data_IF_941820276240
#
_entry.id   IF_941820276240
#
_cell.length_a   1.000
_cell.length_b   1.000
_cell.length_c   1.000
_cell.angle_alpha   90.00
_cell.angle_beta   90.00
_cell.angle_gamma   90.00
#
_symmetry.space_group_name_H-M   'P 1'
#
loop_
_entity.id
_entity.type
_entity.pdbx_description
1 polymer ?
#
# COMPACT_ATOMS: atom_id res chain seq x y z
N UNK A 1 -33.51 12.47 -8.57
CA UNK A 1 -32.33 13.51 -8.50
C UNK A 1 -31.66 12.86 -8.26
N UNK A 2 -30.09 12.84 -8.42
CA UNK A 2 -28.59 12.63 -7.48
C UNK A 2 -28.39 14.04 -7.49
N UNK A 3 -28.41 14.86 -6.33
CA UNK A 3 -27.91 16.14 -6.15
C UNK A 3 -26.17 15.95 -6.04
N UNK A 4 -25.99 16.37 -7.39
CA UNK A 4 -24.62 16.47 -7.25
C UNK A 4 -23.96 17.77 -5.98
N UNK A 5 -23.54 17.18 -5.21
CA UNK A 5 -22.35 17.73 -3.96
C UNK A 5 -21.48 17.86 -5.07
N UNK A 6 -21.42 19.40 -4.66
CA UNK A 6 -19.96 20.31 -4.86
C UNK A 6 -18.95 20.27 -4.36
N UNK A 7 -17.94 20.17 -4.28
CA UNK A 7 -16.28 20.10 -3.73
C UNK A 7 -15.06 21.28 -4.09
N UNK A 8 -14.43 21.95 -3.97
CA UNK A 8 -13.47 23.12 -3.78
C UNK A 8 -12.24 22.34 -4.13
N UNK A 9 -12.20 20.91 -3.66
CA UNK A 9 -10.76 19.88 -3.81
C UNK A 9 -10.53 20.49 -5.23
N UNK A 10 -8.81 20.59 -4.80
CA UNK A 10 -7.83 20.88 -5.83
C UNK A 10 -6.92 19.67 -6.02
N UNK A 11 -7.15 18.82 -4.98
CA UNK A 11 -5.98 17.63 -5.42
C UNK A 11 -6.13 16.59 -5.89
N UNK A 12 -5.13 15.84 -5.89
CA UNK A 12 -5.32 14.12 -6.84
C UNK A 12 -6.17 13.54 -6.25
N UNK A 13 -6.97 12.51 -6.29
CA UNK A 13 -7.38 10.99 -5.98
C UNK A 13 -7.04 10.14 -6.94
N UNK A 14 -6.56 8.86 -5.84
CA UNK A 14 -5.84 7.71 -6.38
C UNK A 14 -6.56 6.52 -5.41
N UNK A 15 -6.24 5.19 -6.03
CA UNK A 15 -6.45 3.82 -5.17
C UNK A 15 -5.27 3.44 -5.38
N UNK A 16 -5.59 1.92 -4.73
CA UNK A 16 -4.41 1.03 -4.26
C UNK A 16 -4.18 -0.17 -4.82
N UNK A 17 -3.34 -0.57 -5.87
CA UNK A 17 -3.31 -1.94 -6.36
C UNK A 17 -4.30 -2.34 -7.22
N UNK A 18 -5.47 -2.35 -6.87
CA UNK A 18 -5.82 -3.52 -7.93
C UNK A 18 -7.18 -2.08 -8.50
N UNK A 19 -7.58 -2.53 -9.83
CA UNK A 19 -8.92 -1.89 -10.21
C UNK A 19 -9.51 -3.17 -10.50
N UNK A 20 -10.68 -2.99 -9.36
CA UNK A 20 -11.89 -4.29 -9.51
C UNK A 20 -12.57 -4.65 -11.16
N UNK A 21 -13.18 -3.44 -11.30
CA UNK A 21 -13.52 -3.41 -13.15
C UNK A 21 -12.42 -4.13 -13.79
N UNK A 22 -11.27 -4.05 -13.68
CA UNK A 22 -10.51 -4.68 -14.94
C UNK A 22 -10.19 -5.63 -14.18
N UNK A 23 -9.94 -5.94 -13.25
CA UNK A 23 -10.23 -7.05 -12.81
C UNK A 23 -11.15 -8.47 -12.64
N UNK A 24 -12.32 -7.45 -13.07
CA UNK A 24 -13.31 -8.76 -13.55
C UNK A 24 -13.56 -8.73 -14.84
N UNK A 25 -13.17 -8.03 -15.55
CA UNK A 25 -13.00 -8.25 -16.91
C UNK A 25 -12.07 -9.70 -17.61
N UNK A 26 -12.97 -9.95 -18.98
CA UNK A 26 -12.24 -11.13 -19.35
C UNK A 26 -11.34 -10.67 -20.57
N UNK A 27 -10.26 -10.81 -20.83
CA UNK A 27 -9.26 -11.07 -20.19
C UNK A 27 -9.13 -10.38 -18.69
N UNK A 28 -8.64 -10.95 -18.01
CA UNK A 28 -8.37 -10.04 -16.25
C UNK A 28 -7.13 -9.19 -16.70
N UNK A 29 -7.65 -7.83 -16.10
CA UNK A 29 -6.14 -7.08 -15.88
C UNK A 29 -5.72 -6.31 -15.01
N UNK A 30 -4.72 -6.93 -14.05
CA UNK A 30 -4.33 -6.58 -12.97
C UNK A 30 -2.95 -6.73 -12.40
N UNK A 31 -2.11 -5.99 -12.02
CA UNK A 31 -0.69 -5.95 -11.68
C UNK A 31 -0.03 -6.84 -10.70
N UNK A 32 -0.40 -7.40 -10.12
CA UNK A 32 -0.02 -8.71 -8.60
C UNK A 32 -0.35 -10.15 -9.18
N UNK A 33 0.02 -10.52 -10.23
CA UNK A 33 0.19 -11.84 -10.34
C UNK A 33 1.48 -12.65 -9.21
N UNK A 34 0.71 -13.48 -8.87
CA UNK A 34 2.39 -14.04 -8.72
C UNK A 34 1.76 -15.87 -8.10
N UNK A 35 2.77 -16.58 -7.71
CA UNK A 35 2.43 -17.83 -7.57
C UNK A 35 3.20 -18.68 -6.18
N UNK A 36 2.62 -19.60 -5.69
CA UNK A 36 3.69 -20.62 -4.36
C UNK A 36 4.91 -20.89 -4.73
N UNK A 37 5.53 -20.76 -3.74
CA UNK A 37 7.32 -21.35 -3.38
C UNK A 37 7.13 -22.72 -4.41
N UNK A 38 6.51 -23.58 -4.35
CA UNK A 38 6.19 -25.26 -5.09
C UNK A 38 6.24 -24.79 -6.47
N UNK A 39 5.58 -23.81 -6.88
CA UNK A 39 5.41 -23.61 -8.41
C UNK A 39 6.37 -23.00 -9.09
N UNK A 40 7.67 -22.06 -8.05
CA UNK A 40 8.93 -21.40 -8.77
C UNK A 40 9.95 -22.89 -8.91
N UNK A 41 9.99 -23.17 -7.80
CA UNK A 41 10.21 -24.76 -7.68
C UNK A 41 10.29 -26.15 -8.95
N UNK A 42 8.93 -25.89 -9.28
CA UNK A 42 8.52 -26.70 -10.51
C UNK A 42 8.76 -26.03 -11.87
N UNK A 43 8.36 -25.01 -12.22
CA UNK A 43 8.07 -24.05 -13.40
C UNK A 43 9.15 -23.64 -13.42
N UNK A 44 10.33 -23.07 -12.95
CA UNK A 44 11.68 -22.36 -12.76
C UNK A 44 11.19 -20.80 -12.40
N UNK A 45 12.47 -20.13 -12.82
CA UNK A 45 12.68 -18.91 -12.47
C UNK A 45 11.85 -18.04 -13.80
N UNK A 46 12.22 -18.88 -15.08
CA UNK A 46 11.52 -18.19 -15.86
C UNK A 46 9.25 -17.64 -16.31
N UNK A 47 9.06 -18.87 -15.51
CA UNK A 47 7.70 -18.80 -15.16
C UNK A 47 7.50 -17.46 -14.58
N UNK A 48 8.43 -17.34 -13.60
CA UNK A 48 7.97 -15.87 -12.42
C UNK A 48 8.16 -14.54 -13.21
N UNK A 49 9.38 -14.67 -13.95
CA UNK A 49 9.74 -13.58 -14.86
C UNK A 49 8.45 -13.29 -15.78
N UNK A 50 8.10 -14.23 -16.32
CA UNK A 50 6.72 -14.00 -17.13
C UNK A 50 5.37 -13.57 -16.52
N UNK A 51 5.14 -14.27 -14.99
CA UNK A 51 4.58 -13.28 -14.41
C UNK A 51 4.60 -11.79 -13.99
N UNK A 52 5.41 -11.73 -13.92
CA UNK A 52 6.58 -10.52 -13.91
C UNK A 52 6.21 -8.90 -14.92
N UNK A 53 6.20 -9.76 -16.25
CA UNK A 53 6.35 -9.57 -17.15
C UNK A 53 4.83 -9.02 -17.60
N UNK A 54 4.26 -9.78 -17.10
CA UNK A 54 2.50 -9.89 -17.42
C UNK A 54 1.83 -8.41 -16.41
N UNK A 55 2.24 -8.64 -15.39
CA UNK A 55 2.18 -7.59 -14.33
C UNK A 55 2.37 -6.23 -15.06
N UNK A 56 3.96 -5.73 -15.36
CA UNK A 56 4.32 -4.63 -16.26
C UNK A 56 3.39 -4.23 -17.15
N UNK A 57 3.30 -5.12 -17.95
CA UNK A 57 2.60 -4.61 -18.99
C UNK A 57 0.66 -4.36 -19.03
N UNK A 58 0.28 -4.60 -17.50
CA UNK A 58 -1.17 -4.71 -17.63
C UNK A 58 -1.24 -2.95 -16.65
N UNK A 59 -0.34 -2.91 -15.98
CA UNK A 59 -0.13 -1.46 -15.68
C UNK A 59 -0.53 -0.46 -16.63
N UNK A 60 -0.34 -0.65 -18.14
CA UNK A 60 -0.85 0.43 -19.42
C UNK A 60 -2.40 0.49 -19.47
N UNK A 61 -2.69 -0.58 -19.58
CA UNK A 61 -4.63 -0.85 -19.48
C UNK A 61 -5.40 0.06 -18.03
N UNK A 62 -4.65 -0.48 -17.21
CA UNK A 62 -4.69 0.29 -16.22
C UNK A 62 -4.84 1.96 -16.20
N UNK A 63 -3.65 2.62 -16.42
CA UNK A 63 -3.33 3.96 -16.44
C UNK A 63 -4.20 4.83 -17.86
N UNK A 64 -4.64 4.09 -18.77
CA UNK A 64 -5.54 4.17 -19.76
C UNK A 64 -6.80 4.60 -18.79
N UNK A 65 -7.10 3.39 -18.32
CA UNK A 65 -8.44 3.44 -17.78
C UNK A 65 -8.60 4.59 -16.41
N UNK A 66 -7.92 4.60 -15.62
CA UNK A 66 -7.09 5.62 -14.69
C UNK A 66 -7.39 7.19 -15.27
N UNK A 67 -6.83 7.34 -16.57
CA UNK A 67 -7.32 8.51 -17.96
C UNK A 67 -8.48 9.18 -18.21
N UNK A 68 -9.38 7.89 -18.88
CA UNK A 68 -10.80 8.23 -18.75
C UNK A 68 -11.42 8.68 -17.72
N UNK A 69 -10.80 8.34 -16.65
CA UNK A 69 -11.89 8.29 -15.30
C UNK A 69 -11.23 9.54 -14.32
N UNK A 70 -10.35 10.09 -15.47
CA UNK A 70 -9.68 11.33 -13.99
C UNK A 70 -9.28 11.00 -13.43
N UNK A 71 -7.75 10.56 -13.02
CA UNK A 71 -7.99 9.53 -12.08
C UNK A 71 -6.07 9.69 -12.28
N UNK A 72 -5.18 10.45 -11.93
CA UNK A 72 -3.56 10.53 -12.05
C UNK A 72 -2.68 9.93 -11.01
N UNK A 73 -3.33 9.04 -9.80
CA UNK A 73 -2.35 8.46 -8.88
C UNK A 73 -3.40 7.43 -8.72
N UNK A 74 -1.77 6.38 -8.59
CA UNK A 74 -1.74 5.14 -8.56
C UNK A 74 -0.73 4.74 -7.76
N UNK A 75 -1.44 3.93 -6.54
CA UNK A 75 -0.42 3.08 -5.65
C UNK A 75 -0.02 1.61 -6.78
N UNK A 76 1.19 1.39 -6.99
CA UNK A 76 1.34 0.44 -7.89
C UNK A 76 1.62 -0.65 -6.44
N UNK A 77 1.06 -2.27 -7.13
CA UNK A 77 1.31 -3.26 -6.30
C UNK A 77 2.88 -3.75 -5.96
N UNK A 78 3.12 -3.41 -4.68
CA UNK A 78 4.26 -4.46 -4.49
C UNK A 78 4.88 -6.30 -4.69
N UNK A 79 3.60 -6.44 -4.84
CA UNK A 79 3.79 -7.86 -5.57
C UNK A 79 3.98 -8.10 -7.11
N UNK A 80 3.97 -6.97 -7.90
CA UNK A 80 4.17 -7.03 -8.91
C UNK A 80 5.42 -7.77 -9.51
N UNK A 81 6.69 -8.07 -9.01
CA UNK A 81 7.58 -8.67 -8.97
C UNK A 81 7.72 -9.85 -8.33
N UNK A 82 7.50 -11.21 -8.21
CA UNK A 82 7.18 -11.61 -7.43
C UNK A 82 8.68 -12.39 -6.76
N UNK A 83 8.82 -12.74 -5.78
CA UNK A 83 9.70 -13.45 -4.81
C UNK A 83 11.34 -12.06 -4.94
N UNK A 84 11.02 -11.32 -5.78
CA UNK A 84 12.17 -10.20 -6.14
C UNK A 84 12.97 -10.15 -5.06
N UNK A 85 12.31 -9.94 -3.75
CA UNK A 85 12.93 -9.64 -2.46
C UNK A 85 13.50 -10.95 -1.30
N UNK A 86 12.85 -12.19 -2.10
CA UNK A 86 12.85 -13.30 -1.16
C UNK A 86 14.85 -13.54 -1.58
N UNK A 87 15.04 -14.00 -0.17
CA UNK A 87 16.24 -14.36 -0.04
C UNK A 87 17.30 -15.14 -0.88
N UNK A 88 16.24 -16.24 -1.26
CA UNK A 88 17.24 -17.75 -1.73
C UNK A 88 16.47 -17.47 -3.06
N UNK A 89 15.62 -16.79 -3.54
CA UNK A 89 14.73 -17.05 -5.10
C UNK A 89 14.55 -15.58 -5.60
N UNK A 90 15.41 -13.69 -4.73
CA UNK A 90 15.28 -13.24 -5.71
C UNK A 90 16.53 -12.83 -6.78
N UNK A 91 15.71 -12.08 -7.38
CA UNK A 91 16.44 -11.71 -9.10
C UNK A 91 16.33 -10.70 -9.04
N UNK A 92 17.19 -9.81 -9.91
CA UNK A 92 17.45 -8.52 -10.81
C UNK A 92 16.48 -8.33 -11.76
N UNK A 93 15.96 -7.17 -11.44
CA UNK A 93 14.71 -6.80 -12.32
C UNK A 93 15.33 -6.02 -13.94
N UNK A 94 15.94 -6.47 -14.45
CA UNK A 94 16.71 -5.73 -16.04
C UNK A 94 15.84 -6.32 -17.20
N UNK A 95 15.66 -7.76 -16.77
CA UNK A 95 14.82 -8.36 -17.81
C UNK A 95 13.66 -7.32 -18.13
N UNK A 96 12.96 -7.03 -17.28
CA UNK A 96 11.81 -6.08 -17.70
C UNK A 96 12.22 -4.49 -17.74
N UNK A 97 13.44 -3.88 -17.59
CA UNK A 97 13.90 -2.49 -17.90
C UNK A 97 13.12 -1.94 -19.08
N UNK A 98 12.92 -2.46 -20.09
CA UNK A 98 12.65 -1.91 -21.92
C UNK A 98 11.45 -1.82 -21.71
N UNK A 99 10.50 -2.59 -21.04
CA UNK A 99 8.86 -2.32 -20.94
C UNK A 99 8.35 -1.45 -19.70
N UNK A 100 9.15 -1.40 -18.66
CA UNK A 100 9.00 -0.43 -17.92
C UNK A 100 9.36 1.01 -18.19
N UNK A 101 10.33 1.12 -18.82
CA UNK A 101 10.55 2.49 -19.66
C UNK A 101 9.45 2.81 -20.37
N UNK A 102 9.12 1.98 -20.90
CA UNK A 102 7.59 2.22 -22.25
C UNK A 102 6.37 2.63 -21.04
N UNK A 103 6.30 1.58 -20.14
CA UNK A 103 5.33 1.91 -19.10
C UNK A 103 5.33 3.34 -18.56
N UNK A 104 6.98 3.83 -17.90
CA UNK A 104 7.05 5.13 -17.27
C UNK A 104 6.76 6.21 -18.21
N UNK A 105 6.84 6.27 -19.70
CA UNK A 105 6.78 7.68 -20.25
C UNK A 105 5.79 7.69 -21.03
N UNK A 106 4.56 6.75 -20.72
CA UNK A 106 3.09 6.72 -20.82
C UNK A 106 2.73 7.26 -19.50
N UNK A 107 2.59 6.90 -18.38
CA UNK A 107 2.49 7.35 -17.07
C UNK A 107 2.99 8.79 -16.88
N UNK A 108 4.04 9.41 -17.33
CA UNK A 108 5.05 10.55 -17.38
C UNK A 108 4.11 11.69 -18.26
N UNK A 109 3.59 10.80 -19.76
CA UNK A 109 2.61 12.14 -20.68
C UNK A 109 1.54 11.86 -20.45
N UNK A 110 0.70 11.08 -19.52
CA UNK A 110 -0.24 11.05 -18.99
C UNK A 110 -0.55 11.93 -17.28
N UNK A 111 0.80 12.18 -16.60
CA UNK A 111 0.98 12.83 -15.51
C UNK A 111 0.06 12.12 -14.59
N UNK A 112 0.39 11.17 -14.74
CA UNK A 112 0.34 10.24 -13.43
C UNK A 112 1.52 10.08 -12.46
N UNK A 113 1.16 10.18 -11.11
CA UNK A 113 1.83 10.24 -10.25
C UNK A 113 1.84 8.61 -9.58
N UNK A 114 2.91 7.79 -9.72
CA UNK A 114 2.55 6.28 -9.13
C UNK A 114 3.55 6.25 -7.85
N UNK A 115 3.12 5.22 -7.07
CA UNK A 115 3.62 5.34 -5.53
C UNK A 115 3.89 3.64 -5.43
N UNK A 116 4.64 3.30 -3.85
CA UNK A 116 4.43 1.87 -3.53
C UNK A 116 4.16 1.90 -2.24
N UNK A 117 4.12 1.27 -1.80
CA UNK A 117 3.75 0.72 0.13
C UNK A 117 4.23 -0.61 0.23
N UNK A 118 5.58 -0.64 0.60
CA UNK A 118 6.46 -1.79 0.48
C UNK A 118 5.94 -2.34 1.84
N UNK A 119 5.23 -4.05 1.78
CA UNK A 119 4.40 -4.46 3.19
C UNK A 119 5.55 -4.44 4.25
N UNK A 120 4.63 -4.53 5.14
CA UNK A 120 5.14 -4.76 6.88
C UNK A 120 6.82 -5.01 6.96
N UNK A 121 6.97 -6.31 6.23
CA UNK A 121 7.97 -6.95 6.63
C UNK A 121 8.98 -5.89 6.50
N UNK A 122 8.92 -4.95 5.76
CA UNK A 122 10.02 -3.60 5.72
C UNK A 122 10.50 -3.09 7.32
N UNK A 123 11.26 -3.27 7.99
CA UNK A 123 11.44 -2.84 8.95
C UNK A 123 12.93 -2.87 9.46
N UNK A 124 12.76 -1.09 8.80
CA UNK A 124 14.36 -0.86 9.49
C UNK A 124 14.91 -0.25 10.60
N UNK A 125 13.65 -0.19 12.12
CA UNK A 125 14.32 -0.21 12.94
C UNK A 125 14.11 -1.94 13.76
N UNK A 126 14.20 -3.01 13.30
CA UNK A 126 14.55 -4.23 13.83
C UNK A 126 16.02 -4.48 14.26
N UNK A 127 15.56 -4.98 15.49
CA UNK A 127 17.28 -5.60 15.74
C UNK A 127 17.84 -6.74 15.74
N UNK A 128 17.00 -7.49 14.40
CA UNK A 128 17.67 -8.55 13.60
C UNK A 128 18.42 -7.82 12.19
N UNK A 129 19.70 -8.06 12.27
CA UNK A 129 20.29 -7.79 10.51
C UNK A 129 19.62 -8.06 9.40
N UNK A 130 19.39 -9.66 9.54
CA UNK A 130 18.76 -10.54 8.67
C UNK A 130 17.25 -9.63 7.83
N UNK A 131 16.60 -9.18 8.95
CA UNK A 131 15.19 -8.10 8.77
C UNK A 131 16.15 -7.10 8.19
N UNK A 132 17.03 -6.72 8.55
CA UNK A 132 17.32 -4.86 8.04
C UNK A 132 17.93 -5.43 6.72
N UNK A 133 18.76 -6.13 6.48
CA UNK A 133 19.22 -6.58 5.12
C UNK A 133 18.09 -6.81 4.05
N UNK A 134 16.94 -7.80 4.50
CA UNK A 134 15.92 -7.84 3.26
C UNK A 134 15.08 -6.49 3.34
N UNK A 135 14.81 -5.75 4.24
CA UNK A 135 14.10 -4.65 4.44
C UNK A 135 15.05 -3.60 3.35
N UNK A 136 16.20 -3.21 3.68
CA UNK A 136 17.44 -2.73 2.57
C UNK A 136 17.16 -2.86 1.18
N UNK A 137 17.34 -4.33 0.91
CA UNK A 137 17.25 -5.06 -0.66
C UNK A 137 15.51 -4.70 -1.16
N UNK A 138 14.87 -5.27 -0.51
CA UNK A 138 13.57 -4.79 -0.93
C UNK A 138 12.62 -3.28 -1.06
N UNK A 139 13.48 -2.39 -0.65
CA UNK A 139 12.85 -0.93 -0.65
C UNK A 139 14.17 -0.70 -1.51
N UNK A 140 15.57 -0.78 -1.99
CA UNK A 140 16.05 -0.78 -2.98
C UNK A 140 15.07 -1.25 -4.48
N UNK A 141 15.09 -2.53 -4.15
CA UNK A 141 14.48 -2.64 -5.39
C UNK A 141 12.94 -1.85 -5.68
N UNK A 142 12.43 -1.69 -5.17
CA UNK A 142 11.28 -0.87 -5.55
C UNK A 142 11.60 0.49 -5.72
N UNK A 143 12.63 1.25 -5.78
CA UNK A 143 13.57 2.34 -5.93
C UNK A 143 13.80 2.04 -7.31
N UNK A 144 14.54 1.14 -7.86
CA UNK A 144 14.41 0.82 -9.02
C UNK A 144 14.06 0.38 -10.21
N UNK A 145 12.73 -0.01 -9.04
CA UNK A 145 11.23 0.07 -10.64
C UNK A 145 11.08 1.03 -11.15
N UNK A 146 11.03 2.17 -10.18
CA UNK A 146 10.75 3.52 -9.96
C UNK A 146 11.59 4.31 -11.16
N UNK A 147 12.89 3.91 -11.41
CA UNK A 147 13.73 4.38 -11.65
C UNK A 147 14.07 4.06 -13.28
N UNK A 148 13.60 2.56 -12.98
CA UNK A 148 13.78 1.79 -15.06
C UNK A 148 12.47 2.88 -15.40
N UNK A 149 11.55 2.90 -14.81
CA UNK A 149 10.28 3.85 -15.34
C UNK A 149 10.65 5.33 -15.61
N UNK A 150 11.76 5.82 -14.81
CA UNK A 150 11.93 6.87 -14.93
C UNK A 150 10.96 8.04 -14.56
N UNK A 151 10.73 7.38 -13.31
CA UNK A 151 9.77 8.09 -12.48
C UNK A 151 9.92 9.27 -12.11
N UNK A 152 9.20 10.75 -11.95
CA UNK A 152 10.32 12.11 -10.81
C UNK A 152 9.99 11.67 -9.69
N UNK A 153 10.55 12.59 -8.77
CA UNK A 153 11.01 12.14 -7.32
C UNK A 153 9.78 12.18 -6.48
N UNK A 154 8.43 13.05 -7.34
CA UNK A 154 6.99 13.06 -6.72
C UNK A 154 6.85 11.40 -6.43
N UNK A 155 7.48 10.36 -7.08
CA UNK A 155 6.87 9.08 -6.91
C UNK A 155 7.60 8.02 -5.74
N UNK A 156 7.07 8.24 -4.51
CA UNK A 156 7.24 7.91 -3.29
C UNK A 156 7.28 6.29 -3.02
N UNK A 157 7.83 5.87 -1.92
CA UNK A 157 7.66 4.92 -1.13
C UNK A 157 7.11 5.03 0.16
N UNK A 158 6.22 4.42 0.89
CA UNK A 158 5.54 4.24 1.89
C UNK A 158 6.05 3.71 2.56
N UNK A 159 6.32 3.27 4.14
CA UNK A 159 6.39 2.48 4.73
C UNK A 159 5.72 3.13 6.66
N UNK A 160 5.33 2.42 7.10
CA UNK A 160 5.37 2.44 8.57
C UNK A 160 7.14 2.12 9.02
N UNK A 161 6.83 2.75 10.40
CA UNK A 161 7.91 2.82 11.15
C UNK A 161 8.28 1.15 11.46
N UNK A 162 6.89 0.65 12.24
CA UNK A 162 6.89 -1.27 12.55
C UNK A 162 7.00 -1.47 13.77
N UNK A 163 7.89 -2.13 14.21
CA UNK A 163 7.64 -2.65 15.40
C UNK A 163 8.71 -2.03 16.57
N UNK A 164 7.81 -1.49 17.66
CA UNK A 164 8.79 -1.00 19.27
C UNK A 164 9.71 -1.42 19.17
N UNK A 165 9.95 -3.13 19.14
CA UNK A 165 11.09 -3.93 19.76
C UNK A 165 11.56 -3.39 21.43
N UNK A 166 10.90 -3.34 21.95
CA UNK A 166 11.12 -2.80 23.45
C UNK A 166 11.24 -1.50 23.73
N UNK A 167 11.41 -0.84 22.67
CA UNK A 167 12.02 0.78 23.31
C UNK A 167 11.88 1.71 21.94
N UNK A 168 10.74 2.46 21.65
CA UNK A 168 10.63 3.62 20.68
C UNK A 168 11.88 4.26 20.18
N UNK A 169 12.26 5.10 21.24
CA UNK A 169 13.54 5.46 20.78
C UNK A 169 14.66 4.89 20.20
N UNK A 170 14.96 3.71 20.78
CA UNK A 170 15.96 2.84 20.44
C UNK A 170 15.89 2.63 18.72
N UNK A 171 14.36 2.15 18.65
CA UNK A 171 14.09 1.91 17.34
C UNK A 171 13.94 2.81 16.58
N UNK A 172 13.82 3.97 17.11
CA UNK A 172 14.03 5.75 15.88
C UNK A 172 15.60 5.66 15.76
N UNK A 173 16.62 5.43 16.57
CA UNK A 173 17.58 5.58 15.97
C UNK A 173 18.13 4.39 15.06
N UNK A 174 17.60 3.23 15.56
CA UNK A 174 18.00 1.83 14.55
C UNK A 174 17.56 2.58 12.78
N UNK A 175 16.88 2.94 13.19
CA UNK A 175 15.75 3.25 11.70
C UNK A 175 16.74 4.25 10.91
N UNK A 176 17.32 5.01 11.82
CA UNK A 176 18.21 6.76 11.61
C UNK A 176 19.29 6.05 11.17
N UNK A 177 20.28 4.95 11.49
CA UNK A 177 21.30 4.12 11.17
C UNK A 177 21.21 3.34 9.93
N UNK A 178 20.19 2.59 10.16
CA UNK A 178 19.75 2.09 8.45
C UNK A 178 19.08 2.39 7.57
N UNK A 179 18.43 3.79 7.79
CA UNK A 179 18.08 4.35 6.74
C UNK A 179 19.14 5.12 5.82
N UNK A 180 20.37 5.23 6.17
CA UNK A 180 21.23 6.05 5.92
C UNK A 180 21.72 4.88 4.69
N UNK A 181 22.20 3.45 5.05
CA UNK A 181 22.16 2.43 4.34
C UNK A 181 21.64 2.07 2.53
N UNK A 182 19.89 2.93 2.72
CA UNK A 182 19.67 2.69 1.54
C UNK A 182 20.07 3.37 0.47
N UNK A 183 19.79 2.52 -0.77
CA UNK A 183 20.64 3.63 -1.98
C UNK A 183 19.60 5.17 -1.90
N UNK A 184 20.73 6.17 -2.58
CA UNK A 184 20.39 7.38 -2.69
C UNK A 184 18.68 7.59 -3.51
N UNK A 185 18.26 6.58 -4.40
CA UNK A 185 17.24 6.41 -5.18
C UNK A 185 16.46 6.00 -4.16
N UNK A 186 16.24 5.23 -3.24
CA UNK A 186 15.31 4.85 -1.72
C UNK A 186 15.60 6.03 -1.08
N UNK A 187 17.08 6.78 -0.44
CA UNK A 187 16.77 7.98 0.40
C UNK A 187 15.71 8.60 -0.26
N UNK A 188 15.58 9.22 -1.17
CA UNK A 188 15.13 9.77 -2.27
C UNK A 188 13.80 10.02 -2.35
N UNK A 189 12.91 8.84 -1.90
CA UNK A 189 11.97 8.56 -2.55
C UNK A 189 10.97 7.98 -0.99
N UNK A 190 11.72 7.32 0.08
CA UNK A 190 11.13 6.60 0.99
C UNK A 190 10.64 7.64 1.98
N UNK A 191 9.02 7.51 2.66
CA UNK A 191 8.52 8.17 3.07
C UNK A 191 7.87 7.70 4.13
N UNK A 192 7.26 8.22 5.44
CA UNK A 192 7.19 7.86 6.56
C UNK A 192 5.86 7.85 6.99
N UNK A 193 5.03 6.76 7.63
CA UNK A 193 3.31 6.97 7.46
C UNK A 193 2.80 6.69 9.08
N UNK A 194 2.34 7.05 9.59
CA UNK A 194 1.78 7.18 10.99
C UNK A 194 0.80 6.22 11.06
N UNK A 195 0.97 5.48 12.17
CA UNK A 195 0.05 4.17 12.37
C UNK A 195 -0.81 3.80 13.75
N UNK A 196 -1.74 2.66 13.36
CA UNK A 196 -2.82 3.08 14.54
C UNK A 196 -2.13 2.10 15.61
N UNK A 197 -0.97 1.53 15.73
CA UNK A 197 -0.28 0.72 17.11
C UNK A 197 0.55 0.97 17.21
N UNK A 198 1.86 1.77 16.98
CA UNK A 198 3.18 1.85 18.03
C UNK A 198 3.19 3.11 17.43
N UNK A 199 2.90 3.54 16.41
CA UNK A 199 3.98 5.22 16.20
C UNK A 199 2.48 6.14 15.71
N UNK A 200 2.12 7.32 16.53
CA UNK A 200 1.35 8.31 15.82
C UNK A 200 2.20 9.89 15.14
N UNK A 201 1.76 10.45 14.72
CA UNK A 201 2.68 11.58 13.90
C UNK A 201 3.69 12.12 15.12
N UNK A 202 3.32 12.73 16.20
CA UNK A 202 4.33 13.10 17.27
C UNK A 202 5.13 12.49 17.64
N UNK A 203 5.33 11.00 17.62
CA UNK A 203 6.32 10.18 17.60
C UNK A 203 7.25 10.06 16.51
N UNK A 204 7.16 10.22 15.19
CA UNK A 204 7.58 10.06 14.14
C UNK A 204 8.02 11.46 13.37
N UNK A 205 7.47 12.53 14.05
CA UNK A 205 8.14 14.01 13.44
C UNK A 205 8.88 14.49 13.87
N UNK A 206 10.00 14.34 15.04
CA UNK A 206 11.18 14.59 15.43
C UNK A 206 12.51 13.49 14.53
N UNK A 207 12.35 12.63 13.94
CA UNK A 207 12.54 11.45 12.78
C UNK A 207 12.82 12.29 11.41
N UNK A 208 11.51 12.53 11.26
CA UNK A 208 11.18 13.27 9.68
C UNK A 208 11.85 14.11 9.42
N UNK A 209 11.70 15.31 10.40
CA UNK A 209 12.32 16.42 10.62
C UNK A 209 13.82 16.34 10.45
N UNK A 210 14.64 15.36 11.32
CA UNK A 210 16.27 15.29 11.35
C UNK A 210 16.44 14.83 10.03
N UNK A 211 15.79 13.73 9.36
CA UNK A 211 16.35 12.89 8.35
C UNK A 211 15.73 13.52 7.11
N UNK A 212 14.39 15.24 7.34
CA UNK A 212 13.86 15.33 6.10
C UNK A 212 13.54 13.79 5.29
N UNK A 213 12.94 13.54 6.09
CA UNK A 213 11.61 12.47 5.54
C UNK A 213 10.24 12.55 5.34
N UNK A 214 9.76 12.75 4.19
CA UNK A 214 8.22 13.62 4.34
C UNK A 214 7.39 12.32 4.97
N UNK A 215 6.61 12.88 5.78
CA UNK A 215 5.41 12.22 6.65
C UNK A 215 4.20 11.90 5.81
N UNK A 216 3.46 10.97 5.43
CA UNK A 216 2.18 10.88 5.33
C UNK A 216 1.36 10.93 6.05
N UNK A 217 0.19 11.34 6.33
CA UNK A 217 -0.41 11.66 7.57
C UNK A 217 -2.02 10.50 6.83
N UNK A 218 -2.00 9.63 7.54
CA UNK A 218 -3.38 8.19 7.36
C UNK A 218 -3.32 8.74 8.68
N UNK A 219 -4.97 9.23 7.84
CA UNK A 219 -6.37 10.01 8.82
C UNK A 219 -6.77 8.80 9.97
N UNK A 220 -7.31 7.79 9.26
CA UNK A 220 -7.86 6.85 10.11
C UNK A 220 -7.13 6.17 11.00
N UNK A 221 -5.65 5.77 11.14
CA UNK A 221 -4.73 5.26 11.92
C UNK A 221 -4.44 6.61 13.23
N UNK A 222 -4.53 7.84 12.69
CA UNK A 222 -4.82 8.68 14.07
C UNK A 222 -6.06 9.03 14.31
N UNK A 223 -7.22 8.82 13.74
CA UNK A 223 -8.23 8.78 14.90
C UNK A 223 -8.00 7.55 15.88
N UNK A 224 -7.48 6.78 15.85
CA UNK A 224 -7.49 5.49 16.34
C UNK A 224 -6.16 5.55 17.77
N UNK A 225 -4.64 5.83 17.09
CA UNK A 225 -3.71 6.04 17.69
C UNK A 225 -3.15 7.86 17.58
N UNK A 226 -4.00 8.73 18.32
CA UNK A 226 -4.15 10.10 18.43
C UNK A 226 -2.84 10.36 18.55
N UNK A 227 -2.06 11.63 18.40
CA UNK A 227 -1.15 12.50 18.90
C UNK A 227 -1.82 13.40 19.49
N UNK A 228 -0.46 13.25 20.50
CA UNK A 228 -1.24 14.63 21.75
C UNK A 228 -2.08 16.03 21.12
N UNK A 229 -1.76 16.65 20.36
CA UNK A 229 -2.66 17.77 19.47
C UNK A 229 -3.13 16.87 18.33
N UNK A 230 -3.94 17.81 17.98
CA UNK A 230 -4.58 17.44 16.69
C UNK A 230 -4.35 17.56 15.80
N UNK A 231 -4.03 16.52 14.50
CA UNK A 231 -3.45 16.48 13.40
C UNK A 231 -3.17 17.63 12.89
N UNK A 232 -4.36 18.56 12.78
CA UNK A 232 -4.00 20.04 11.87
C UNK A 232 -3.01 20.72 12.43
N UNK A 233 -2.54 20.58 13.72
CA UNK A 233 -1.53 21.28 14.11
C UNK A 233 -0.15 20.79 13.97
N UNK A 234 0.25 19.92 13.21
CA UNK A 234 0.84 19.20 12.85
C UNK A 234 1.28 19.36 11.14
N UNK A 235 0.40 19.77 10.36
CA UNK A 235 0.25 19.58 8.87
C UNK A 235 1.20 21.01 8.40
N UNK A 236 1.68 22.12 9.15
CA UNK A 236 2.40 23.09 8.56
C UNK A 236 4.20 22.45 8.82
N UNK A 237 4.35 22.02 9.78
CA UNK A 237 5.54 21.21 9.91
C UNK A 237 5.49 19.65 9.01
N UNK A 238 4.48 19.35 8.81
CA UNK A 238 4.30 17.66 7.67
C UNK A 238 4.98 18.44 5.96
N UNK A 239 3.82 19.57 6.09
CA UNK A 239 4.02 20.34 4.47
C UNK A 239 5.24 20.67 4.09
N UNK A 240 6.15 20.81 5.12
CA UNK A 240 7.22 22.11 5.48
C UNK A 240 8.62 20.90 4.59
N UNK A 241 8.20 19.95 4.84
CA UNK A 241 9.31 18.83 4.79
C UNK A 241 8.89 18.24 3.32
N UNK A 242 8.02 17.99 2.77
CA UNK A 242 7.46 17.89 1.28
C UNK A 242 8.15 19.20 0.58
N UNK A 243 8.09 20.31 0.68
CA UNK A 243 8.37 21.63 -0.08
C UNK A 243 9.52 21.71 0.34
N UNK A 244 10.48 21.54 1.29
CA UNK A 244 11.73 21.11 1.37
C UNK A 244 12.53 20.44 0.14
N UNK A 245 12.06 19.17 0.04
CA UNK A 245 11.78 18.13 -0.66
C UNK A 245 11.98 18.22 -2.44
N UNK A 246 10.74 19.63 -2.50
CA UNK A 246 10.63 19.75 -3.78
C UNK A 246 9.53 19.12 -4.81
N UNK A 247 8.62 18.12 -3.49
CA UNK A 247 8.17 16.93 -3.83
C UNK A 247 6.34 17.44 -3.81
N UNK A 248 5.64 17.06 -3.99
CA UNK A 248 3.98 17.41 -4.00
C UNK A 248 3.33 16.35 -2.13
N UNK A 249 2.48 17.01 -1.00
CA UNK A 249 2.53 15.82 0.05
C UNK A 249 1.49 14.89 -0.59
N UNK A 250 1.35 13.80 0.15
CA UNK A 250 0.53 12.81 -0.04
C UNK A 250 -0.11 12.41 1.34
N UNK A 251 -1.80 12.30 1.63
CA UNK A 251 -2.16 11.66 2.77
C UNK A 251 -2.59 10.27 2.52
N UNK A 252 -3.33 9.84 3.24
CA UNK A 252 -3.93 8.67 2.69
C UNK A 252 -5.45 8.69 3.80
N UNK A 253 -6.27 8.38 3.05
CA UNK A 253 -8.01 8.42 3.76
C UNK A 253 -8.86 7.34 3.77
N UNK A 254 -9.00 6.83 4.81
CA UNK A 254 -9.48 5.38 4.45
C UNK A 254 -10.63 5.57 5.92
N UNK A 255 -11.77 4.88 6.33
CA UNK A 255 -12.99 5.01 6.92
C UNK A 255 -13.01 3.52 8.06
N UNK A 256 -13.21 3.20 9.17
CA UNK A 256 -13.27 2.23 9.83
C UNK A 256 -14.81 1.41 9.31
N UNK A 257 -14.25 -0.07 8.96
CA UNK A 257 -15.66 -0.74 8.57
C UNK A 257 -16.88 -0.70 9.44
N UNK A 258 -17.91 -0.31 9.32
CA UNK A 258 -18.99 -0.30 10.50
C UNK A 258 -19.18 -1.92 10.37
N UNK A 259 -19.31 -2.37 11.80
CA UNK A 259 -20.05 -3.71 11.81
C UNK A 259 -19.42 -4.54 11.19
N UNK A 260 -18.49 -5.46 12.05
CA UNK A 260 -17.26 -6.82 12.44
C UNK A 260 -17.91 -7.83 11.42
N UNK A 261 -19.26 -8.18 10.78
CA UNK A 261 -19.60 -8.87 9.45
C UNK A 261 -19.44 -8.13 8.23
N UNK A 262 -18.83 -8.82 7.41
CA UNK A 262 -17.97 -8.71 6.11
C UNK A 262 -19.60 -8.51 4.79
N UNK A 263 -20.31 -9.43 5.64
CA UNK A 263 -22.07 -9.02 4.37
C UNK A 263 -22.43 -7.53 4.93
N UNK A 264 -22.60 -7.05 6.25
CA UNK A 264 -23.55 -6.11 6.80
C UNK A 264 -22.43 -5.08 5.96
N UNK A 265 -21.53 -4.57 6.41
CA UNK A 265 -20.98 -3.15 5.71
C UNK A 265 -21.01 -3.22 3.89
N UNK A 266 -21.05 -4.68 2.96
CA UNK A 266 -21.40 -4.31 1.92
C UNK A 266 -22.93 -3.92 2.08
N UNK A 267 -23.90 -4.37 2.55
CA UNK A 267 -25.38 -3.65 2.80
C UNK A 267 -25.04 -2.25 2.72
N UNK A 268 -24.29 -2.03 3.94
CA UNK A 268 -25.01 -0.91 4.35
C UNK A 268 -24.02 0.66 3.00
N UNK A 269 -22.75 0.33 2.68
CA UNK A 269 -21.92 0.59 1.49
C UNK A 269 -23.21 0.71 0.04
N UNK A 270 -24.18 -0.40 -0.04
CA UNK A 270 -24.95 -0.03 -1.31
C UNK A 270 -26.09 0.72 -0.82
N UNK A 271 -26.74 1.01 0.36
CA UNK A 271 -27.89 1.85 1.10
C UNK A 271 -27.27 3.02 1.19
N UNK A 272 -26.06 3.42 1.77
CA UNK A 272 -25.63 4.90 1.78
C UNK A 272 -24.86 5.73 -0.04
N UNK A 273 -24.42 4.48 -1.08
CA UNK A 273 -24.10 5.09 -2.11
C UNK A 273 -24.63 4.30 -3.17
N UNK A 274 -26.03 4.17 -2.97
CA UNK A 274 -27.48 3.54 -3.71
C UNK A 274 -26.77 2.38 -4.59
N UNK A 275 -26.14 1.73 -4.64
CA UNK A 275 -25.02 0.31 -5.63
C UNK A 275 -26.20 -0.38 -6.20
N UNK A 276 -26.91 -1.22 -4.72
CA UNK A 276 -27.96 -1.95 -5.39
C UNK A 276 -29.08 -2.30 -3.88
N UNK A 277 -30.75 -2.26 -4.40
CA UNK A 277 -31.41 -2.71 -3.42
C UNK A 277 -31.06 -3.40 -2.69
N UNK A 278 -31.04 -3.30 -1.20
CA UNK A 278 -30.88 -4.02 0.14
C UNK A 278 -32.25 -3.95 0.94
N UNK A 279 -32.21 -5.68 1.28
CA UNK A 279 -33.71 -5.96 2.13
C UNK A 279 -33.02 -5.51 3.04
N UNK A 280 -34.22 -4.57 3.58
CA UNK A 280 -33.76 -4.13 5.10
C UNK A 280 -34.08 -4.87 6.49
N UNK A 281 -34.49 -6.51 6.09
CA UNK A 281 -34.43 -7.20 7.14
C UNK A 281 -33.36 -7.97 7.23
N UNK A 282 -32.50 -8.20 6.47
CA UNK A 282 -31.10 -8.61 6.34
C UNK A 282 -30.15 -7.70 6.81
N UNK A 283 -29.87 -6.30 6.75
CA UNK A 283 -29.21 -5.39 7.37
C UNK A 283 -29.40 -5.15 8.78
N UNK A 284 -28.09 -5.00 9.57
CA UNK A 284 -28.45 -5.02 11.12
C UNK A 284 -28.13 -4.05 11.68
N UNK A 285 -28.93 -3.10 12.67
CA UNK A 285 -28.79 -2.06 12.93
C UNK A 285 -26.83 -1.91 13.66
N UNK A 286 -27.02 -0.94 13.70
CA UNK A 286 -25.67 -0.36 15.08
C UNK A 286 -25.86 -1.15 15.67
N UNK A 287 -24.09 -1.64 16.48
CA UNK A 287 -24.49 -2.13 18.11
C UNK A 287 -24.49 -0.69 18.54
N UNK A 288 -25.53 -0.61 19.98
CA UNK A 288 -25.15 0.82 20.82
C UNK A 288 -23.67 0.76 21.37
N UNK A 289 -22.82 -0.10 21.38
CA UNK A 289 -21.55 0.14 22.01
C UNK A 289 -20.62 -0.64 21.03
N UNK A 290 -19.96 -0.01 20.39
CA UNK A 290 -18.90 -0.65 19.54
C UNK A 290 -17.65 -1.28 20.82
N UNK A 291 -17.32 -2.56 20.51
CA UNK A 291 -16.15 -3.68 21.20
C UNK A 291 -15.17 -3.40 20.43
N UNK A 292 -13.91 -3.56 20.95
CA UNK A 292 -12.83 -3.59 20.39
C UNK A 292 -12.07 -5.08 20.23
N UNK A 293 -13.39 -6.19 20.53
CA UNK A 293 -12.83 -7.60 20.85
C UNK A 293 -13.54 -8.00 19.52
N UNK A 294 -12.67 -8.44 18.83
CA UNK A 294 -13.53 -9.75 17.79
C UNK A 294 -13.28 -10.78 18.31
N UNK A 295 -14.66 -11.01 18.41
CA UNK A 295 -14.84 -12.89 18.92
C UNK A 295 -14.75 -13.84 17.40
N UNK A 296 -13.67 -14.09 17.23
CA UNK A 296 -13.36 -15.07 15.88
C UNK A 296 -14.44 -16.17 15.34
N UNK A 297 -14.99 -16.24 13.98
CA UNK A 297 -15.79 -17.33 13.72
C UNK A 297 -15.08 -18.53 14.36
N UNK A 298 -16.23 -18.98 15.18
CA UNK A 298 -16.02 -20.55 15.28
C UNK A 298 -16.06 -21.54 14.12
N UNK A 299 -15.37 -21.80 13.61
CA UNK A 299 -15.62 -22.68 12.57
C UNK A 299 -16.59 -24.09 12.70
N UNK A 300 -17.87 -24.18 12.20
CA UNK A 300 -18.08 -25.70 12.21
C UNK A 300 -17.81 -26.04 11.45
N UNK A 301 -16.93 -27.57 12.15
CA UNK A 301 -16.74 -28.77 11.76
C UNK A 301 -17.86 -29.78 12.18
N UNK A 302 -18.30 -30.01 11.16
CA UNK A 302 -19.36 -31.12 11.08
C UNK A 302 -19.60 -31.83 9.40
N UNK A 303 -18.88 -32.88 9.05
CA UNK A 303 -19.40 -33.94 8.91
C UNK A 303 -20.34 -34.89 7.84
N UNK A 304 -19.96 -35.93 7.15
CA UNK A 304 -19.12 -37.23 7.31
C UNK A 304 -18.51 -37.47 6.36
N UNK A 305 -17.79 -38.91 6.75
CA UNK A 305 -17.18 -39.56 6.04
C UNK A 305 -17.90 -40.84 5.35
N UNK A 306 -18.56 -41.26 4.60
CA UNK A 306 -18.79 -42.15 4.04
C UNK A 306 -17.90 -43.43 3.78
N UNK A 307 -17.05 -43.56 4.03
CA UNK A 307 -16.60 -45.14 3.36
C UNK A 307 -17.53 -46.44 3.13
N UNK A 308 -17.65 -46.56 2.33
CA UNK A 308 -18.06 -47.94 1.35
C UNK A 308 -18.17 -47.94 -0.01
N UNK A 309 -17.13 -48.49 -0.93
CA UNK A 309 -16.87 -49.19 -1.75
C UNK A 309 -15.77 -50.20 -1.76
N UNK A 310 -16.48 -51.76 -1.85
CA UNK A 310 -15.91 -52.99 -2.22
C UNK A 310 -15.79 -52.68 -3.68
#
# INVERSE_FOLDING_TARGET
>A
MSSSKSTDFRGRLGYACLNTVLRAQKPSIYSSRTCRLDTIKTKGLNFVKGLAMANVRDIEPMLRWNETHHIRFLRLSSDMFPFMSHAELGYPIDFAETELRRIGQLANTLGHRLTFHPGQFNQLGSPSAKVIDNSLWELDQHAQILDFMHMPADSVMIIHMGGMYGSKSDTLERFAANFRRLSPSAQARLVLENDEICYSVADLMPLCERLSIPLVLDWHHDDINPSPEPPESYLPAIRAIWERRGIRPKQHYSEGRRGGDKEQAVFQLYEIYGLHPVDPTVVRPPAAEETTQTKGRKSSKNHPVASNFG
#
